data_IF_785040694208
#
_entry.id   IF_785040694208
#
_cell.length_a   1.000
_cell.length_b   1.000
_cell.length_c   1.000
_cell.angle_alpha   90.00
_cell.angle_beta   90.00
_cell.angle_gamma   90.00
#
_symmetry.space_group_name_H-M   'P 1'
#
loop_
_entity.id
_entity.type
_entity.pdbx_description
1 polymer ?
#
# COMPACT_ATOMS: atom_id res chain seq x y z
N UNK A 1 -2.05 34.67 -25.35
CA UNK A 1 -2.26 35.33 -23.95
C UNK A 1 -2.85 34.42 -23.42
N UNK A 2 -1.91 34.46 -22.35
CA UNK A 2 -2.47 32.68 -21.22
C UNK A 2 -3.84 32.79 -20.55
N UNK A 3 -4.51 31.63 -21.10
CA UNK A 3 -5.89 32.14 -20.71
C UNK A 3 -6.07 31.89 -19.02
N UNK A 4 -6.31 32.89 -18.58
CA UNK A 4 -6.52 33.05 -17.24
C UNK A 4 -7.92 32.09 -16.52
N UNK A 5 -6.98 31.57 -15.54
CA UNK A 5 -8.13 30.56 -14.70
C UNK A 5 -9.48 31.52 -14.08
N UNK A 6 -10.80 30.90 -14.76
CA UNK A 6 -11.70 32.16 -13.77
C UNK A 6 -11.73 32.29 -12.70
N UNK A 7 -12.30 33.23 -12.04
CA UNK A 7 -12.52 33.99 -10.55
C UNK A 7 -14.15 34.26 -10.23
N UNK A 8 -14.27 34.04 -9.32
CA UNK A 8 -15.95 34.72 -8.75
C UNK A 8 -15.75 36.20 -8.95
N UNK A 9 -14.52 36.96 -9.24
CA UNK A 9 -14.78 38.29 -9.70
C UNK A 9 -15.24 38.26 -11.12
N UNK A 10 -14.74 36.97 -11.62
CA UNK A 10 -15.29 37.20 -13.21
C UNK A 10 -16.66 36.73 -13.54
N UNK A 11 -17.15 35.90 -12.77
CA UNK A 11 -18.54 35.66 -12.63
C UNK A 11 -19.42 36.23 -12.16
N UNK A 12 -19.00 37.25 -10.74
CA UNK A 12 -19.79 38.57 -10.32
C UNK A 12 -19.66 39.73 -11.56
N UNK A 13 -18.72 39.66 -12.50
CA UNK A 13 -18.67 40.70 -13.34
C UNK A 13 -20.02 40.47 -14.58
N UNK A 14 -19.57 39.40 -14.76
CA UNK A 14 -20.71 38.69 -15.84
C UNK A 14 -22.13 38.67 -15.45
N UNK A 15 -22.10 38.62 -14.76
CA UNK A 15 -23.43 37.79 -13.59
C UNK A 15 -24.32 39.29 -13.39
N UNK A 16 -23.16 40.64 -13.43
CA UNK A 16 -23.92 41.75 -12.37
C UNK A 16 -24.08 42.08 -11.41
N UNK A 17 -23.59 41.34 -10.52
CA UNK A 17 -23.83 41.07 -8.91
C UNK A 17 -22.30 41.19 -8.46
N UNK A 18 -22.06 40.79 -6.38
CA UNK A 18 -21.33 41.65 -5.96
C UNK A 18 -20.54 39.89 -5.88
N UNK A 19 -18.76 39.92 -5.73
CA UNK A 19 -18.20 38.75 -4.94
C UNK A 19 -19.36 37.81 -3.83
N UNK A 20 -20.14 38.72 -3.20
CA UNK A 20 -20.56 38.35 -2.18
C UNK A 20 -21.49 37.55 -2.30
N UNK A 21 -22.20 38.21 -3.06
CA UNK A 21 -23.53 37.65 -3.38
C UNK A 21 -23.40 36.17 -4.32
N UNK A 22 -22.02 36.61 -5.16
CA UNK A 22 -21.53 34.99 -6.09
C UNK A 22 -21.11 33.88 -4.77
N UNK A 23 -20.62 34.32 -3.89
CA UNK A 23 -20.01 33.67 -2.26
C UNK A 23 -21.26 32.80 -2.03
N UNK A 24 -22.21 33.42 -2.05
CA UNK A 24 -23.68 32.91 -1.26
C UNK A 24 -24.12 31.94 -2.18
N UNK A 25 -24.45 32.29 -3.36
CA UNK A 25 -24.95 32.21 -4.29
C UNK A 25 -24.11 30.39 -4.63
N UNK A 26 -22.88 30.18 -4.25
CA UNK A 26 -22.07 29.16 -4.84
C UNK A 26 -22.35 28.17 -3.58
N UNK A 27 -22.24 28.63 -2.38
CA UNK A 27 -22.10 28.33 -1.32
C UNK A 27 -23.76 27.42 -0.75
N UNK A 28 -24.52 28.18 -1.57
CA UNK A 28 -25.97 27.60 -1.09
C UNK A 28 -26.58 28.25 0.48
N UNK A 29 -25.91 29.85 0.39
CA UNK A 29 -26.43 30.29 2.12
C UNK A 29 -27.63 31.21 1.08
N UNK A 30 -28.53 31.73 2.46
CA UNK A 30 -29.45 32.44 1.98
C UNK A 30 -28.62 33.87 1.78
N UNK A 31 -29.71 34.90 1.41
CA UNK A 31 -29.20 36.09 0.96
C UNK A 31 -29.56 36.53 -0.71
N UNK A 32 -29.93 35.73 -1.41
CA UNK A 32 -29.83 35.62 -2.96
C UNK A 32 -30.58 34.89 -3.56
N UNK A 33 -31.67 35.83 -4.21
CA UNK A 33 -33.02 35.29 -5.07
C UNK A 33 -33.01 33.85 -5.48
N UNK A 34 -33.35 33.39 -5.69
CA UNK A 34 -33.23 31.83 -6.92
C UNK A 34 -32.79 32.34 -8.47
N UNK A 35 -33.68 32.84 -8.61
CA UNK A 35 -33.59 33.54 -10.00
C UNK A 35 -32.39 34.22 -10.26
N UNK A 36 -31.59 35.04 -9.20
CA UNK A 36 -30.04 35.20 -9.02
C UNK A 36 -28.80 34.25 -9.38
N UNK A 37 -29.15 33.13 -7.90
CA UNK A 37 -28.65 32.05 -8.10
C UNK A 37 -28.69 31.35 -9.27
N UNK A 38 -29.48 30.60 -10.31
CA UNK A 38 -29.52 30.03 -11.03
C UNK A 38 -28.56 30.69 -12.45
N UNK A 39 -29.03 32.28 -12.32
CA UNK A 39 -27.78 33.23 -13.10
C UNK A 39 -26.31 33.23 -12.62
N UNK A 40 -26.13 32.95 -11.78
CA UNK A 40 -24.69 32.78 -11.40
C UNK A 40 -24.41 31.10 -11.73
N UNK A 41 -25.04 29.77 -11.07
CA UNK A 41 -24.44 28.86 -11.41
C UNK A 41 -23.96 28.40 -13.14
N UNK A 42 -25.42 28.94 -13.63
CA UNK A 42 -24.98 28.45 -14.80
C UNK A 42 -23.74 29.56 -15.91
N UNK A 43 -23.37 30.93 -14.77
CA UNK A 43 -22.14 31.62 -15.64
C UNK A 43 -21.14 31.11 -14.94
N UNK A 44 -21.02 29.91 -13.87
CA UNK A 44 -19.80 29.50 -13.32
C UNK A 44 -19.79 28.43 -14.06
N UNK A 45 -20.70 27.54 -14.36
CA UNK A 45 -20.72 26.83 -15.56
C UNK A 45 -20.38 26.61 -16.68
N UNK A 46 -20.64 27.93 -17.52
CA UNK A 46 -20.35 28.61 -19.08
C UNK A 46 -18.92 28.70 -19.01
N UNK A 47 -18.56 29.35 -17.64
CA UNK A 47 -16.38 29.81 -17.49
C UNK A 47 -15.86 28.49 -17.22
N UNK A 48 -16.65 27.59 -16.74
CA UNK A 48 -15.91 26.24 -16.30
C UNK A 48 -15.31 26.52 -14.75
N UNK A 49 -15.72 27.47 -13.95
CA UNK A 49 -15.18 27.55 -12.65
C UNK A 49 -15.45 26.77 -11.78
N UNK A 50 -14.22 26.39 -11.09
CA UNK A 50 -14.29 25.17 -9.84
C UNK A 50 -14.02 26.24 -8.99
N UNK A 51 -14.27 25.97 -7.39
CA UNK A 51 -14.14 26.42 -6.26
C UNK A 51 -12.23 26.16 -5.89
N UNK A 52 -11.83 27.80 -5.55
CA UNK A 52 -10.29 27.03 -5.27
C UNK A 52 -10.19 26.22 -3.90
N UNK A 53 -9.18 25.53 -3.50
CA UNK A 53 -9.62 24.30 -3.17
C UNK A 53 -8.85 24.81 -1.64
N UNK A 54 -7.79 25.89 -2.06
CA UNK A 54 -6.80 26.39 -1.26
C UNK A 54 -7.94 27.26 -0.02
N UNK A 55 -9.17 28.46 -0.48
CA UNK A 55 -10.05 29.13 0.05
C UNK A 55 -11.19 28.04 0.59
N UNK A 56 -11.39 26.56 -0.13
CA UNK A 56 -12.29 26.21 1.20
C UNK A 56 -11.37 25.63 2.04
N UNK A 57 -10.20 25.21 2.36
CA UNK A 57 -9.76 24.64 3.20
C UNK A 57 -9.61 25.85 4.57
N UNK A 58 -9.70 26.39 3.78
CA UNK A 58 -9.74 28.15 4.62
C UNK A 58 -11.08 28.17 5.67
N UNK A 59 -12.05 28.19 4.76
CA UNK A 59 -13.25 28.32 4.86
C UNK A 59 -14.08 27.06 6.20
N UNK A 60 -14.25 26.03 5.11
CA UNK A 60 -14.74 25.01 5.91
C UNK A 60 -13.60 24.04 6.64
N UNK A 61 -12.61 24.05 7.03
CA UNK A 61 -11.59 23.85 7.31
C UNK A 61 -11.37 21.98 6.95
N UNK A 62 -11.42 21.80 5.96
CA UNK A 62 -11.07 20.52 5.30
C UNK A 62 -10.38 20.95 4.44
N UNK A 63 -9.18 20.10 3.54
CA UNK A 63 -8.45 20.13 2.33
C UNK A 63 -9.39 19.46 1.39
N UNK A 64 -10.18 18.80 1.70
CA UNK A 64 -10.75 17.80 0.43
C UNK A 64 -10.23 16.41 -0.30
N UNK A 65 -8.88 16.26 0.68
CA UNK A 65 -7.55 15.60 -0.35
C UNK A 65 -7.13 14.41 1.29
N UNK A 66 -6.75 13.11 0.67
CA UNK A 66 -6.02 12.37 1.44
C UNK A 66 -4.61 12.15 0.65
N UNK A 67 -3.55 11.59 1.90
CA UNK A 67 -2.34 11.79 1.56
C UNK A 67 -1.93 10.40 1.49
N UNK A 68 -0.80 10.41 0.67
CA UNK A 68 -0.24 8.52 0.77
C UNK A 68 1.12 8.79 0.83
N UNK A 69 1.88 8.61 1.43
CA UNK A 69 3.77 8.68 1.19
C UNK A 69 4.05 7.27 1.37
N UNK A 70 5.04 7.04 0.43
CA UNK A 70 5.93 5.87 -0.03
C UNK A 70 7.14 5.85 0.18
N UNK A 71 8.13 5.35 1.33
CA UNK A 71 9.55 5.58 1.61
C UNK A 71 9.72 4.72 0.91
N UNK A 72 10.03 4.50 -0.42
CA UNK A 72 10.73 3.63 -1.70
C UNK A 72 11.23 4.75 -2.53
N UNK A 73 12.29 3.98 -3.36
CA UNK A 73 13.07 4.30 -4.63
C UNK A 73 11.78 4.68 -5.67
N UNK A 74 11.26 5.65 -6.61
CA UNK A 74 10.20 6.21 -7.14
C UNK A 74 9.89 5.00 -8.05
N UNK A 75 11.02 4.20 -9.00
CA UNK A 75 10.94 3.08 -9.58
C UNK A 75 9.54 2.05 -9.06
N UNK A 76 10.08 1.90 -7.59
CA UNK A 76 9.74 0.70 -6.82
C UNK A 76 8.07 0.69 -7.35
N UNK A 77 7.17 1.72 -8.15
CA UNK A 77 5.83 1.78 -8.55
C UNK A 77 5.38 1.39 -9.57
N UNK A 78 6.55 1.14 -10.76
CA UNK A 78 6.44 0.16 -11.63
C UNK A 78 6.89 -0.68 -11.83
N UNK A 79 7.04 -1.29 -10.84
CA UNK A 79 7.19 -2.33 -10.38
C UNK A 79 6.89 -3.61 -9.57
N UNK A 80 6.64 -3.50 -8.30
CA UNK A 80 6.13 -4.12 -7.38
C UNK A 80 4.32 -3.68 -7.17
N UNK A 81 3.57 -4.97 -8.28
CA UNK A 81 2.30 -4.66 -8.27
C UNK A 81 1.39 -4.61 -7.10
N UNK A 82 1.78 -4.97 -5.74
CA UNK A 82 1.54 -4.56 -4.88
C UNK A 82 0.80 -3.04 -4.69
N UNK A 83 1.34 -2.06 -4.76
CA UNK A 83 1.20 -0.75 -4.59
C UNK A 83 -0.13 -0.11 -5.59
N UNK A 84 -0.06 -0.74 -6.99
CA UNK A 84 -0.61 -0.28 -7.70
C UNK A 84 -2.11 -0.80 -7.60
N UNK A 85 -1.93 -1.80 -7.00
CA UNK A 85 -3.18 -2.57 -6.74
C UNK A 85 -4.40 -2.26 -5.42
N UNK A 86 -3.21 -1.70 -4.43
CA UNK A 86 -3.57 -0.22 -3.44
C UNK A 86 -4.13 0.62 -3.42
N UNK A 87 -3.48 1.45 -4.26
CA UNK A 87 -4.07 2.77 -4.77
C UNK A 87 -5.28 2.22 -5.56
N UNK A 88 -5.22 1.50 -6.28
CA UNK A 88 -6.77 0.84 -6.98
C UNK A 88 -8.02 1.05 -6.47
N UNK A 89 -7.71 0.19 -5.13
CA UNK A 89 -8.65 -0.01 -3.79
C UNK A 89 -8.78 1.38 -3.47
N UNK A 90 -7.74 1.75 -3.23
CA UNK A 90 -8.16 3.30 -2.42
C UNK A 90 -9.25 4.56 -3.31
N UNK A 91 -8.45 4.36 -4.35
CA UNK A 91 -9.02 5.51 -5.46
C UNK A 91 -10.99 5.24 -6.13
N UNK A 92 -11.05 3.56 -5.96
CA UNK A 92 -12.32 2.92 -5.99
C UNK A 92 -13.28 3.94 -5.04
N UNK A 93 -12.95 4.17 -3.82
CA UNK A 93 -13.53 4.88 -2.72
C UNK A 93 -13.75 6.31 -2.62
N UNK A 94 -12.84 6.82 -3.02
CA UNK A 94 -12.34 8.39 -2.85
C UNK A 94 -12.59 8.87 -4.39
N UNK A 95 -12.85 8.11 -5.48
CA UNK A 95 -13.59 8.55 -6.79
C UNK A 95 -14.88 9.02 -7.07
N UNK A 96 -15.75 8.16 -6.04
CA UNK A 96 -16.85 8.84 -5.62
C UNK A 96 -17.68 10.00 -5.08
N UNK A 97 -16.94 10.63 -4.72
CA UNK A 97 -17.07 11.85 -3.97
C UNK A 97 -15.79 13.19 -4.58
N UNK A 98 -15.05 12.82 -5.75
CA UNK A 98 -13.97 13.40 -6.49
C UNK A 98 -12.82 13.91 -5.53
N UNK A 99 -12.17 12.81 -3.89
CA UNK A 99 -11.02 13.02 -3.23
C UNK A 99 -10.28 12.88 -3.42
N UNK A 100 -9.21 14.04 -4.05
CA UNK A 100 -7.97 13.73 -4.36
C UNK A 100 -6.82 12.52 -3.30
N UNK A 101 -5.94 12.03 -4.22
CA UNK A 101 -5.67 11.01 -3.34
C UNK A 101 -4.03 12.15 -3.44
N UNK A 102 -3.27 12.49 -2.56
CA UNK A 102 -1.87 13.04 -2.58
C UNK A 102 -1.13 12.14 -2.58
N UNK A 103 -0.24 11.50 -3.54
CA UNK A 103 0.77 10.47 -3.68
C UNK A 103 2.47 11.13 -3.73
N UNK A 104 2.78 10.74 -2.72
CA UNK A 104 4.33 11.38 -3.26
C UNK A 104 5.60 10.08 -2.93
N UNK A 105 6.53 9.85 -3.37
CA UNK A 105 7.57 8.95 -2.64
C UNK A 105 8.48 10.11 -1.98
N UNK A 106 8.61 9.16 -0.78
CA UNK A 106 9.79 9.63 0.35
C UNK A 106 11.27 8.88 -0.07
N UNK A 107 12.30 9.71 0.11
CA UNK A 107 13.73 8.98 0.40
C UNK A 107 14.04 8.22 1.74
N UNK A 108 12.98 8.47 2.61
CA UNK A 108 13.65 8.32 3.87
C UNK A 108 11.99 8.52 4.95
N UNK A 109 11.93 7.71 6.15
CA UNK A 109 11.04 8.01 6.99
C UNK A 109 10.98 9.36 7.57
N UNK A 110 12.53 10.06 7.48
CA UNK A 110 12.19 11.61 8.16
C UNK A 110 11.71 12.56 7.06
N UNK A 111 12.01 12.51 5.68
CA UNK A 111 11.20 13.26 4.45
C UNK A 111 9.90 12.74 4.48
N UNK A 112 9.13 11.81 4.80
CA UNK A 112 7.75 11.61 5.01
C UNK A 112 7.55 12.00 6.04
N UNK A 113 8.13 12.52 7.33
CA UNK A 113 7.50 12.61 9.02
C UNK A 113 7.39 14.31 8.71
N UNK A 114 8.74 14.80 7.99
CA UNK A 114 8.27 16.52 6.75
C UNK A 114 7.27 16.90 6.28
N UNK A 115 6.74 15.95 5.22
CA UNK A 115 5.69 15.78 4.57
C UNK A 115 4.56 16.06 5.28
N UNK A 116 4.24 15.15 6.17
CA UNK A 116 3.10 15.00 6.94
C UNK A 116 3.06 16.32 7.99
N UNK A 117 4.10 16.81 8.30
CA UNK A 117 3.81 18.12 9.17
C UNK A 117 3.88 19.46 8.28
N UNK A 118 4.08 18.98 7.18
CA UNK A 118 3.92 20.46 6.13
C UNK A 118 2.43 20.14 5.33
N UNK A 119 1.89 19.33 5.02
CA UNK A 119 0.86 18.83 4.98
C UNK A 119 -0.21 19.10 5.62
N UNK A 120 -0.20 18.95 6.55
CA UNK A 120 -1.08 19.36 7.97
C UNK A 120 -0.87 21.00 8.07
N UNK A 121 0.02 21.23 7.94
CA UNK A 121 0.70 22.85 8.48
C UNK A 121 -0.89 23.58 7.51
N UNK A 122 -0.08 23.09 6.33
CA UNK A 122 -0.61 23.85 5.04
C UNK A 122 -2.26 23.26 4.78
N UNK A 123 -2.98 22.54 5.68
CA UNK A 123 -4.32 22.19 5.38
C UNK A 123 -4.52 21.40 3.93
N UNK A 124 -3.52 20.49 3.50
CA UNK A 124 -3.58 19.99 2.25
C UNK A 124 -3.91 18.52 2.29
N UNK A 125 -4.31 18.01 3.07
CA UNK A 125 -4.84 16.83 3.63
C UNK A 125 -5.67 16.72 5.12
N UNK A 126 -6.58 16.00 4.98
CA UNK A 126 -7.94 15.62 6.03
C UNK A 126 -6.93 14.10 6.46
N UNK A 127 -6.23 13.59 6.08
CA UNK A 127 -5.60 12.56 6.31
C UNK A 127 -4.52 11.57 6.01
N UNK A 128 -3.90 10.74 6.19
CA UNK A 128 -3.09 9.80 5.26
C UNK A 128 -2.77 8.39 5.80
N UNK A 129 -3.05 7.58 4.49
CA UNK A 129 -2.41 6.10 4.87
C UNK A 129 -1.09 6.06 5.45
N UNK A 130 -0.96 5.18 6.16
CA UNK A 130 0.28 4.72 6.64
C UNK A 130 0.91 3.40 5.83
N UNK A 131 1.97 3.22 5.40
CA UNK A 131 2.11 1.75 4.84
C UNK A 131 3.72 1.72 5.17
N UNK A 132 4.21 0.45 5.32
CA UNK A 132 5.64 -0.06 5.52
C UNK A 132 5.76 0.53 7.15
N UNK A 133 4.99 0.41 8.16
CA UNK A 133 5.57 0.48 9.40
C UNK A 133 6.87 -0.07 10.06
N UNK A 134 7.41 0.58 10.45
CA UNK A 134 8.98 -0.06 11.27
C UNK A 134 8.54 -0.63 12.37
N UNK A 135 9.73 -1.25 12.83
CA UNK A 135 9.56 -1.82 13.82
C UNK A 135 9.54 -1.19 15.36
N UNK A 136 10.18 0.03 15.31
CA UNK A 136 10.35 1.41 16.32
C UNK A 136 10.15 3.22 15.04
N UNK A 137 8.40 2.76 14.98
CA UNK A 137 7.87 3.92 13.65
C UNK A 137 7.67 5.16 14.54
N UNK A 138 8.96 6.10 14.12
CA UNK A 138 8.40 7.47 14.54
C UNK A 138 7.33 8.35 14.20
N UNK A 139 7.18 7.83 13.07
CA UNK A 139 5.44 8.25 11.92
C UNK A 139 3.77 8.37 12.92
N UNK A 140 4.25 7.55 13.60
CA UNK A 140 3.02 7.18 14.44
C UNK A 140 3.40 8.35 15.69
N UNK A 141 4.23 8.35 16.82
CA UNK A 141 3.96 8.90 17.62
C UNK A 141 3.53 10.50 16.71
N UNK A 142 4.43 11.02 15.91
CA UNK A 142 4.22 12.07 15.21
C UNK A 142 2.64 12.52 14.71
N UNK A 143 2.20 11.65 14.02
CA UNK A 143 0.41 11.75 13.38
C UNK A 143 -0.20 12.50 14.63
N UNK A 144 -0.05 10.88 15.88
CA UNK A 144 -0.44 11.49 17.06
C UNK A 144 -0.44 13.09 17.61
N UNK A 145 0.90 13.63 17.47
CA UNK A 145 1.00 14.96 17.98
C UNK A 145 0.36 15.67 17.06
N UNK A 146 0.49 15.76 15.93
CA UNK A 146 -0.62 16.61 14.97
C UNK A 146 -1.64 16.40 15.51
N UNK A 147 -2.49 14.94 16.07
CA UNK A 147 -3.89 14.68 15.87
C UNK A 147 -4.38 14.62 14.51
N UNK A 148 -3.54 14.52 13.23
CA UNK A 148 -3.98 14.36 12.10
C UNK A 148 -4.74 13.02 11.97
N UNK A 149 -5.63 12.70 11.49
CA UNK A 149 -6.27 11.28 11.25
C UNK A 149 -5.10 10.43 10.50
N UNK A 150 -5.24 9.19 10.56
CA UNK A 150 -4.56 8.22 9.62
C UNK A 150 -4.51 6.78 10.00
N UNK A 151 -4.77 6.40 9.17
CA UNK A 151 -4.88 4.62 9.21
C UNK A 151 -3.62 3.97 8.32
N UNK A 152 -3.42 2.90 9.52
CA UNK A 152 -2.14 2.11 8.98
C UNK A 152 -2.76 0.80 8.24
N UNK A 153 -1.91 0.31 6.95
CA UNK A 153 -2.10 -0.67 6.27
C UNK A 153 -0.79 -1.74 6.76
N UNK A 154 -1.43 -2.41 7.43
CA UNK A 154 -0.31 -3.04 7.88
C UNK A 154 -0.75 -3.91 9.32
N UNK A 155 -0.13 -5.13 10.25
CA UNK A 155 -0.98 -5.12 11.50
C UNK A 155 -0.53 -4.35 12.80
N UNK A 156 -1.66 -4.24 13.81
CA UNK A 156 -1.86 -3.58 14.58
C UNK A 156 -0.74 -3.25 15.49
N UNK A 157 0.61 -4.13 15.59
CA UNK A 157 1.31 -4.33 16.44
C UNK A 157 2.23 -2.60 16.03
N UNK A 158 2.45 -2.02 17.17
CA UNK A 158 2.68 -0.55 17.17
C UNK A 158 2.43 0.26 16.46
N UNK A 159 1.10 0.01 16.36
CA UNK A 159 0.01 1.70 15.41
C UNK A 159 -0.20 2.52 16.81
N UNK A 160 0.05 2.84 18.27
CA UNK A 160 -0.32 3.48 19.02
C UNK A 160 -1.95 3.33 19.17
N UNK A 161 -2.50 4.90 19.20
CA UNK A 161 -4.04 4.60 18.79
C UNK A 161 -4.35 4.86 17.38
N UNK A 162 -3.92 4.81 16.37
CA UNK A 162 -3.91 4.54 15.04
C UNK A 162 -4.58 3.49 14.81
N UNK A 163 -5.79 3.27 13.71
CA UNK A 163 -6.57 2.31 13.68
C UNK A 163 -5.78 1.88 12.30
N UNK A 164 -5.82 0.27 12.31
CA UNK A 164 -4.97 -0.55 11.68
C UNK A 164 -6.11 -1.39 10.19
N UNK A 165 -6.04 -1.54 9.21
CA UNK A 165 -6.86 -2.98 8.18
C UNK A 165 -5.09 -3.70 8.28
N UNK A 166 -5.29 -5.03 8.58
CA UNK A 166 -4.54 -5.86 8.54
C UNK A 166 -5.21 -7.47 7.84
N UNK A 167 -4.22 -8.07 8.19
CA UNK A 167 -3.95 -9.55 7.62
C UNK A 167 -3.29 -10.32 8.71
N UNK A 168 -3.30 -11.28 8.96
CA UNK A 168 -2.11 -12.22 10.31
C UNK A 168 -1.70 -12.88 9.26
N UNK A 169 -0.62 -12.20 8.66
CA UNK A 169 0.72 -12.60 8.11
C UNK A 169 1.47 -13.58 8.84
N UNK A 170 1.46 -13.68 10.47
CA UNK A 170 1.94 -15.02 11.37
C UNK A 170 1.26 -16.44 10.94
N UNK A 171 0.07 -16.16 10.79
CA UNK A 171 -0.78 -17.32 10.10
C UNK A 171 -0.53 -17.85 8.58
N UNK A 172 -0.36 -16.99 7.60
CA UNK A 172 -0.15 -16.81 6.65
C UNK A 172 1.57 -17.75 5.93
N UNK A 173 2.14 -17.05 7.21
CA UNK A 173 3.42 -18.04 6.85
C UNK A 173 3.65 -19.32 7.70
N UNK A 174 2.80 -19.80 8.92
CA UNK A 174 2.78 -21.16 9.45
C UNK A 174 2.19 -21.89 8.32
N UNK A 175 0.95 -21.28 7.72
CA UNK A 175 0.41 -22.63 6.47
C UNK A 175 1.21 -22.82 5.60
N UNK A 176 1.87 -21.47 4.97
CA UNK A 176 3.08 -21.99 3.63
C UNK A 176 3.82 -22.79 4.29
N UNK A 177 4.39 -22.83 5.44
CA UNK A 177 5.49 -23.66 5.91
C UNK A 177 4.81 -24.94 6.58
N UNK A 178 3.98 -25.15 6.72
CA UNK A 178 3.35 -26.06 7.28
C UNK A 178 3.17 -27.01 5.81
N UNK A 179 2.47 -26.41 4.51
CA UNK A 179 2.35 -27.18 3.63
C UNK A 179 3.94 -27.81 2.85
N UNK A 180 4.56 -26.81 2.81
CA UNK A 180 6.20 -27.24 2.00
C UNK A 180 6.35 -28.49 3.43
N UNK A 181 6.64 -28.65 4.79
CA UNK A 181 6.78 -29.94 5.19
C UNK A 181 5.85 -30.67 4.66
N UNK A 182 4.82 -30.93 4.77
CA UNK A 182 3.47 -31.76 4.31
C UNK A 182 3.91 -32.93 2.92
N UNK A 183 4.43 -31.68 2.16
CA UNK A 183 5.17 -32.43 1.24
C UNK A 183 6.39 -32.91 0.92
N UNK A 184 6.91 -33.03 2.34
CA UNK A 184 8.58 -33.66 2.97
C UNK A 184 9.41 -32.35 2.40
N UNK A 185 9.73 -31.37 2.03
CA UNK A 185 10.31 -30.45 2.49
C UNK A 185 11.10 -30.31 3.88
N UNK A 186 12.47 -30.25 3.90
CA UNK A 186 13.10 -30.37 5.19
C UNK A 186 14.23 -29.30 5.24
N UNK A 187 14.63 -28.95 4.31
CA UNK A 187 15.50 -27.94 4.51
C UNK A 187 14.72 -26.57 3.57
N UNK A 188 14.44 -25.75 4.18
CA UNK A 188 13.69 -24.39 3.77
C UNK A 188 14.32 -22.97 3.88
N UNK A 189 14.74 -21.59 2.70
CA UNK A 189 14.44 -20.55 2.83
C UNK A 189 13.53 -19.87 2.59
N UNK A 190 13.69 -18.71 3.49
CA UNK A 190 13.29 -17.27 2.98
C UNK A 190 14.10 -16.45 2.70
N UNK A 191 13.70 -15.67 1.82
CA UNK A 191 14.33 -14.39 0.77
C UNK A 191 13.04 -13.41 1.12
N UNK A 192 13.39 -12.39 2.01
CA UNK A 192 12.69 -11.88 3.05
C UNK A 192 13.03 -9.78 2.57
N UNK A 193 12.19 -9.13 2.64
CA UNK A 193 12.51 -7.87 2.29
C UNK A 193 13.55 -7.38 3.60
N UNK A 194 13.23 -6.16 4.07
CA UNK A 194 14.29 -5.34 5.07
C UNK A 194 13.64 -5.73 6.09
N UNK A 195 14.75 -6.11 7.29
CA UNK A 195 14.43 -6.36 8.34
C UNK A 195 14.06 -5.44 9.42
N UNK A 196 14.17 -3.84 9.47
CA UNK A 196 13.34 -2.86 9.83
C UNK A 196 11.72 -3.07 9.35
N UNK A 197 11.05 -3.18 8.91
CA UNK A 197 9.46 -3.19 8.39
C UNK A 197 8.87 -4.13 9.23
N UNK A 198 7.38 -3.78 10.07
CA UNK A 198 7.14 -4.77 10.72
C UNK A 198 6.79 -6.16 10.31
N UNK A 199 6.34 -5.90 9.48
CA UNK A 199 5.72 -6.91 8.53
C UNK A 199 6.48 -8.34 8.25
N UNK A 200 7.84 -7.64 7.62
CA UNK A 200 8.85 -8.70 7.65
C UNK A 200 9.54 -9.25 8.82
N UNK A 201 9.14 -8.36 9.95
CA UNK A 201 9.87 -8.75 11.38
C UNK A 201 8.54 -10.48 11.91
N UNK A 202 7.52 -10.14 11.49
CA UNK A 202 6.63 -10.73 11.95
C UNK A 202 6.48 -11.74 11.15
N UNK A 203 6.81 -12.10 9.80
CA UNK A 203 7.49 -13.27 9.10
C UNK A 203 8.29 -13.56 9.20
N UNK A 204 9.31 -13.34 9.60
CA UNK A 204 10.88 -13.80 9.88
C UNK A 204 10.36 -14.68 11.23
N UNK A 205 10.22 -13.77 11.95
CA UNK A 205 9.55 -14.91 13.46
C UNK A 205 8.65 -15.56 13.33
N UNK A 206 7.70 -15.71 12.61
CA UNK A 206 6.83 -16.60 12.52
C UNK A 206 7.67 -17.81 11.61
N UNK A 207 8.17 -17.64 10.64
CA UNK A 207 9.06 -18.58 9.42
C UNK A 207 9.85 -19.46 11.07
N UNK A 208 10.74 -18.16 11.62
CA UNK A 208 11.47 -19.54 12.65
C UNK A 208 11.13 -20.01 13.86
N UNK A 209 10.04 -19.82 14.12
CA UNK A 209 9.18 -20.32 15.01
C UNK A 209 8.48 -21.55 14.52
N UNK A 210 8.19 -21.73 13.24
CA UNK A 210 7.49 -22.66 12.72
C UNK A 210 8.07 -24.16 11.90
N UNK A 211 9.12 -23.51 11.67
CA UNK A 211 10.82 -24.46 11.10
C UNK A 211 11.30 -25.29 12.50
N UNK A 212 11.35 -24.24 13.73
CA UNK A 212 11.60 -24.93 15.09
C UNK A 212 11.03 -26.11 15.38
N UNK A 213 9.52 -25.41 15.15
CA UNK A 213 8.15 -26.63 15.90
C UNK A 213 8.52 -27.52 15.11
N UNK A 214 8.69 -27.91 13.65
CA UNK A 214 8.41 -28.67 13.20
C UNK A 214 9.90 -29.68 12.46
N UNK A 215 11.04 -29.51 13.23
CA UNK A 215 11.85 -29.75 13.12
C UNK A 215 12.94 -29.78 11.95
N UNK A 216 12.50 -28.60 11.31
CA UNK A 216 13.09 -28.27 9.49
C UNK A 216 14.65 -27.53 10.06
N UNK A 217 15.17 -27.25 8.97
CA UNK A 217 16.08 -26.43 8.60
C UNK A 217 15.66 -25.21 7.70
N UNK A 218 16.10 -24.42 8.52
CA UNK A 218 15.35 -22.80 7.79
C UNK A 218 16.56 -21.94 7.92
N UNK A 219 16.48 -20.89 7.32
CA UNK A 219 17.05 -19.53 6.82
C UNK A 219 16.69 -18.60 6.19
N UNK A 220 17.00 -17.32 6.60
CA UNK A 220 16.94 -16.31 6.13
C UNK A 220 17.35 -15.40 5.98
N UNK A 221 17.24 -14.75 4.27
CA UNK A 221 18.13 -13.87 3.42
C UNK A 221 17.46 -12.60 3.12
N UNK A 222 17.94 -11.37 4.04
CA UNK A 222 17.41 -9.81 3.98
C UNK A 222 18.15 -9.35 2.54
N UNK A 223 17.29 -8.70 2.10
CA UNK A 223 16.76 -8.15 0.76
C UNK A 223 16.40 -6.91 0.60
N UNK A 224 15.93 -5.91 -0.19
CA UNK A 224 15.01 -4.79 -0.45
C UNK A 224 14.53 -4.78 -1.25
N UNK A 225 13.58 -6.34 -1.39
CA UNK A 225 12.46 -6.20 -2.67
C UNK A 225 13.22 -6.43 -3.80
N UNK A 226 13.97 -5.65 -4.57
CA UNK A 226 14.22 -6.12 -5.38
C UNK A 226 14.51 -7.52 -6.17
N UNK A 227 14.44 -7.60 -7.74
CA UNK A 227 14.51 -8.91 -8.45
C UNK A 227 16.10 -9.15 -8.67
N UNK A 228 17.13 -8.41 -8.38
CA UNK A 228 18.40 -8.16 -8.50
C UNK A 228 18.66 -8.71 -7.38
N UNK A 229 18.72 -8.30 -6.15
CA UNK A 229 18.77 -8.68 -4.70
C UNK A 229 18.08 -10.41 -4.60
N UNK A 230 17.13 -10.20 -5.30
CA UNK A 230 16.21 -11.42 -5.23
C UNK A 230 17.24 -12.69 -5.57
N UNK A 231 17.60 -12.54 -6.54
CA UNK A 231 18.15 -13.57 -7.44
C UNK A 231 19.39 -13.66 -7.64
N UNK A 232 20.42 -12.60 -6.42
CA UNK A 232 21.32 -12.67 -6.07
C UNK A 232 21.92 -13.92 -5.08
N UNK A 233 20.53 -13.21 -4.06
CA UNK A 233 20.30 -14.45 -2.91
C UNK A 233 19.82 -15.95 -2.95
N UNK A 234 19.17 -16.28 -4.45
CA UNK A 234 18.59 -17.20 -4.74
C UNK A 234 20.21 -17.82 -5.53
N UNK A 235 20.99 -17.26 -6.09
CA UNK A 235 22.58 -18.04 -6.48
C UNK A 235 23.16 -18.47 -5.36
N UNK A 236 23.13 -17.60 -3.89
CA UNK A 236 24.16 -17.70 -2.84
C UNK A 236 23.43 -18.81 -1.95
N UNK A 237 22.34 -19.10 -2.11
CA UNK A 237 21.52 -20.32 -1.73
C UNK A 237 21.81 -21.29 -2.75
N UNK A 238 21.89 -21.59 -2.94
CA UNK A 238 22.13 -22.91 -4.10
C UNK A 238 23.65 -23.14 -4.69
N UNK A 239 24.32 -22.37 -4.28
CA UNK A 239 26.00 -22.20 -4.65
C UNK A 239 26.27 -23.68 -3.17
N UNK A 240 25.63 -23.79 -2.55
CA UNK A 240 26.18 -24.80 -0.98
C UNK A 240 25.87 -26.16 -1.49
N UNK A 241 25.36 -26.44 -2.38
CA UNK A 241 24.84 -27.84 -2.79
C UNK A 241 24.61 -29.15 -1.72
N UNK A 242 25.79 -29.01 -0.61
CA UNK A 242 25.09 -29.90 0.64
C UNK A 242 23.82 -29.98 1.25
N UNK A 243 24.02 -28.30 1.80
CA UNK A 243 22.94 -27.82 2.55
C UNK A 243 21.95 -27.06 1.89
N UNK A 244 22.02 -27.31 0.58
CA UNK A 244 21.17 -26.33 -0.28
C UNK A 244 19.34 -26.29 -0.02
N UNK A 245 18.41 -25.36 0.17
CA UNK A 245 17.27 -25.53 0.62
C UNK A 245 16.24 -26.05 -0.45
N UNK A 246 15.70 -26.65 -0.14
CA UNK A 246 14.84 -27.84 -1.26
C UNK A 246 13.49 -26.75 -1.77
N UNK A 247 13.31 -25.83 -0.82
CA UNK A 247 12.05 -25.03 -1.58
C UNK A 247 12.62 -23.44 -0.90
N UNK A 248 12.15 -22.37 -1.70
CA UNK A 248 12.69 -21.20 -1.34
C UNK A 248 11.35 -20.19 -1.40
N UNK A 249 10.79 -19.63 -0.28
CA UNK A 249 9.94 -18.52 0.03
C UNK A 249 10.14 -17.55 0.09
N UNK A 250 9.47 -16.31 -1.21
CA UNK A 250 9.99 -14.59 -1.38
C UNK A 250 8.47 -14.12 -0.75
N UNK A 251 9.39 -13.10 0.06
CA UNK A 251 8.30 -11.83 0.12
C UNK A 251 7.42 -11.34 -0.44
N UNK A 252 7.73 -11.50 -2.09
CA UNK A 252 7.37 -10.74 -2.99
C UNK A 252 7.04 -11.43 -4.50
N UNK A 253 6.37 -11.21 -5.31
CA UNK A 253 6.62 -12.11 -6.58
C UNK A 253 7.49 -11.82 -7.60
N UNK A 254 7.99 -10.18 -7.35
CA UNK A 254 9.39 -9.59 -8.56
C UNK A 254 10.34 -10.43 -7.85
N UNK A 255 10.99 -10.36 -6.50
CA UNK A 255 11.94 -11.62 -6.10
C UNK A 255 11.68 -12.91 -6.28
N UNK A 256 10.27 -13.54 -6.60
CA UNK A 256 10.15 -15.41 -6.89
C UNK A 256 10.85 -14.98 -8.59
N UNK A 257 9.84 -13.92 -8.97
CA UNK A 257 10.01 -14.03 -10.67
C UNK A 257 11.71 -14.59 -10.59
N UNK A 258 11.91 -13.36 -10.27
CA UNK A 258 14.05 -12.82 -10.42
C UNK A 258 14.57 -14.50 -9.67
N UNK A 259 14.04 -14.92 -9.15
CA UNK A 259 14.84 -16.26 -8.69
C UNK A 259 14.45 -17.36 -9.34
N UNK A 260 13.20 -17.09 -9.88
CA UNK A 260 12.64 -18.46 -10.82
C UNK A 260 13.71 -18.25 -12.06
N UNK A 261 14.37 -17.26 -12.76
CA UNK A 261 15.26 -17.05 -13.66
C UNK A 261 16.32 -17.41 -13.39
N UNK A 262 16.86 -16.91 -11.65
CA UNK A 262 18.29 -17.49 -11.45
C UNK A 262 18.55 -18.74 -11.49
N UNK A 263 17.07 -19.52 -10.91
CA UNK A 263 17.46 -21.31 -10.75
C UNK A 263 17.65 -22.10 -12.14
N UNK A 264 16.79 -21.10 -13.13
CA UNK A 264 16.96 -21.68 -14.59
C UNK A 264 18.15 -20.82 -15.21
N UNK A 265 18.93 -20.28 -14.90
CA UNK A 265 20.16 -19.80 -15.45
C UNK A 265 21.12 -20.91 -14.88
N UNK A 266 20.93 -21.45 -13.56
CA UNK A 266 22.31 -22.04 -13.14
C UNK A 266 21.90 -24.08 -13.79
N UNK A 267 20.56 -24.31 -14.58
CA UNK A 267 20.30 -25.48 -14.69
C UNK A 267 20.31 -26.29 -14.05
N UNK A 268 19.18 -25.77 -13.24
CA UNK A 268 18.32 -26.35 -11.93
C UNK A 268 16.94 -26.43 -12.56
N UNK A 269 15.88 -27.23 -12.16
CA UNK A 269 14.20 -27.06 -12.93
C UNK A 269 13.91 -27.07 -11.55
N UNK A 270 12.83 -25.98 -11.79
CA UNK A 270 11.68 -25.85 -11.32
C UNK A 270 10.57 -26.66 -11.73
N UNK A 271 9.55 -27.24 -10.83
CA UNK A 271 9.71 -27.69 -9.12
C UNK A 271 10.72 -28.80 -8.85
N UNK A 272 11.00 -29.28 -10.10
CA UNK A 272 11.86 -30.71 -10.61
C UNK A 272 12.87 -30.92 -9.28
N UNK A 273 14.20 -29.71 -9.33
CA UNK A 273 15.17 -29.99 -8.37
C UNK A 273 14.81 -28.44 -7.13
N UNK A 274 14.30 -27.56 -7.18
CA UNK A 274 13.67 -26.90 -6.21
C UNK A 274 12.09 -26.15 -6.38
N UNK A 275 11.59 -26.25 -5.32
CA UNK A 275 10.21 -25.66 -5.04
C UNK A 275 10.48 -24.20 -5.08
N UNK A 276 9.59 -23.08 -5.46
CA UNK A 276 9.55 -21.50 -5.25
C UNK A 276 8.13 -21.42 -4.99
N UNK A 277 7.95 -20.59 -4.11
CA UNK A 277 6.82 -19.61 -3.70
C UNK A 277 6.90 -18.52 -3.31
N UNK A 278 5.85 -17.81 -3.84
CA UNK A 278 5.69 -16.24 -3.77
C UNK A 278 4.63 -15.85 -2.56
N UNK A 279 5.03 -14.16 -2.05
CA UNK A 279 3.84 -13.99 -1.25
C UNK A 279 2.63 -13.15 -1.81
N UNK A 280 3.28 -12.42 -3.13
CA UNK A 280 2.21 -12.05 -3.80
C UNK A 280 1.85 -12.87 -4.70
N UNK A 281 0.20 -12.85 -5.15
CA UNK A 281 0.23 -13.00 -6.46
C UNK A 281 -0.11 -12.22 -7.36
N UNK A 282 0.43 -11.93 -8.67
CA UNK A 282 0.28 -10.73 -9.41
C UNK A 282 0.13 -11.67 -10.86
N UNK A 283 -0.33 -10.95 -12.12
CA UNK A 283 -0.21 -11.58 -13.36
C UNK A 283 1.32 -12.19 -13.41
N UNK A 284 2.11 -11.65 -12.70
CA UNK A 284 4.00 -12.01 -13.28
C UNK A 284 3.89 -13.76 -12.61
N UNK A 285 3.71 -13.62 -11.43
CA UNK A 285 3.25 -15.57 -10.75
C UNK A 285 2.33 -16.22 -12.26
N UNK A 286 1.91 -15.78 -12.97
CA UNK A 286 0.87 -16.59 -13.74
C UNK A 286 1.66 -16.71 -15.29
N UNK A 287 2.32 -15.76 -15.70
CA UNK A 287 2.82 -15.34 -16.86
C UNK A 287 4.35 -15.91 -16.88
N UNK A 288 4.84 -16.63 -16.10
CA UNK A 288 6.55 -17.15 -16.12
C UNK A 288 6.04 -18.58 -16.21
N UNK A 289 6.96 -19.21 -16.22
CA UNK A 289 7.06 -20.79 -16.65
C UNK A 289 8.43 -21.43 -15.93
N UNK A 290 7.80 -22.67 -15.20
CA UNK A 290 6.57 -22.85 -14.74
C UNK A 290 5.94 -21.54 -13.99
N UNK A 291 4.51 -21.83 -13.93
CA UNK A 291 3.88 -21.10 -13.02
C UNK A 291 3.82 -20.93 -11.34
N UNK A 292 4.29 -19.83 -10.57
CA UNK A 292 4.55 -19.91 -9.11
C UNK A 292 3.16 -20.02 -8.60
N UNK A 293 3.22 -21.13 -7.76
CA UNK A 293 2.38 -20.95 -6.65
C UNK A 293 2.56 -19.55 -5.55
N UNK A 294 1.57 -19.38 -5.10
CA UNK A 294 1.66 -17.98 -4.40
C UNK A 294 1.01 -17.80 -3.17
N UNK A 295 0.32 -16.63 -2.57
CA UNK A 295 -0.52 -16.55 -1.36
C UNK A 295 -1.16 -15.14 -1.89
N UNK A 296 -2.48 -15.25 -2.52
CA UNK A 296 -3.02 -14.69 -2.78
C UNK A 296 -4.00 -14.11 -1.73
N UNK A 297 -4.61 -12.67 -2.20
CA UNK A 297 -5.34 -11.81 -1.15
C UNK A 297 -5.94 -10.60 -2.09
N UNK A 298 -7.16 -9.91 -1.69
CA UNK A 298 -7.60 -9.09 -2.43
C UNK A 298 -7.21 -7.61 -2.06
N UNK A 299 -6.21 -7.38 -3.09
CA UNK A 299 -5.36 -6.13 -2.63
C UNK A 299 -6.14 -4.90 -2.75
N UNK A 300 -6.73 -4.67 -3.67
CA UNK A 300 -7.49 -3.61 -3.99
C UNK A 300 -8.85 -3.96 -2.99
N UNK A 301 -9.39 -4.82 -2.46
CA UNK A 301 -10.06 -4.72 -1.22
C UNK A 301 -9.70 -4.36 0.21
N UNK A 302 -8.24 -4.55 0.24
CA UNK A 302 -7.14 -3.94 1.40
C UNK A 302 -7.66 -2.49 1.54
N UNK A 303 -7.24 -1.81 0.18
CA UNK A 303 -7.01 -0.48 0.11
C UNK A 303 -8.55 0.47 0.42
N UNK A 304 -9.61 -0.39 -0.63
CA UNK A 304 -10.94 0.02 -0.34
C UNK A 304 -11.53 0.10 1.24
N UNK A 305 -11.01 -0.94 2.00
CA UNK A 305 -11.57 -1.06 3.44
C UNK A 305 -10.52 0.26 4.42
N UNK A 306 -9.18 0.14 3.89
CA UNK A 306 -8.40 1.63 4.11
C UNK A 306 -8.68 2.62 4.44
N UNK A 307 -9.06 3.33 2.92
CA UNK A 307 -10.13 4.40 2.79
C UNK A 307 -11.72 4.86 3.36
N UNK A 308 -12.23 3.42 3.36
CA UNK A 308 -13.69 3.77 4.77
C UNK A 308 -12.58 3.88 6.01
N UNK A 309 -11.98 3.39 6.21
CA UNK A 309 -11.78 3.54 7.54
C UNK A 309 -11.17 4.80 8.03
N UNK A 310 -10.21 5.40 7.21
CA UNK A 310 -9.75 6.87 7.16
C UNK A 310 -10.94 8.26 6.98
N UNK A 311 -11.94 7.95 6.11
CA UNK A 311 -12.73 8.52 5.77
C UNK A 311 -13.83 8.75 6.83
N UNK A 312 -14.05 7.68 7.71
CA UNK A 312 -14.17 7.49 9.35
C UNK A 312 -13.81 8.56 10.39
N UNK A 313 -12.66 7.94 10.39
CA UNK A 313 -11.42 8.45 11.00
C UNK A 313 -11.35 9.85 11.19
N UNK A 314 -11.07 10.82 9.94
CA UNK A 314 -10.95 12.18 9.64
C UNK A 314 -12.25 12.81 9.76
N UNK A 315 -13.55 12.21 9.62
CA UNK A 315 -15.07 12.53 9.64
C UNK A 315 -15.45 12.71 11.59
N UNK A 316 -14.26 12.03 11.97
CA UNK A 316 -14.47 12.24 14.10
C UNK A 316 -15.24 11.11 14.67
N UNK A 317 -15.23 10.03 13.41
CA UNK A 317 -16.30 8.43 13.76
C UNK A 317 -15.05 7.68 14.54
N UNK A 318 -15.78 7.03 15.35
CA UNK A 318 -15.02 5.91 16.41
C UNK A 318 -14.61 5.03 15.68
N UNK A 319 -13.39 4.71 15.46
CA UNK A 319 -12.68 3.74 14.68
C UNK A 319 -11.91 2.58 15.17
N UNK A 320 -12.26 1.18 14.52
CA UNK A 320 -11.38 -0.13 15.72
C UNK A 320 -10.61 -0.34 14.00
N UNK A 321 -9.55 -1.46 14.78
CA UNK A 321 -8.84 -2.35 13.62
C UNK A 321 -10.07 -3.09 13.28
N UNK A 322 -9.50 -3.25 11.92
CA UNK A 322 -10.47 -3.90 11.11
C UNK A 322 -9.39 -5.55 10.61
N UNK A 323 -9.27 -6.44 10.70
CA UNK A 323 -8.84 -7.47 9.96
C UNK A 323 -9.60 -8.29 8.89
N UNK A 324 -8.92 -8.37 7.39
CA UNK A 324 -9.15 -8.56 6.67
C UNK A 324 -8.91 -10.10 6.16
N UNK A 325 -9.59 -10.79 5.16
CA UNK A 325 -9.26 -12.33 5.23
C UNK A 325 -7.89 -12.30 5.19
N UNK A 326 -7.51 -13.65 5.72
CA UNK A 326 -6.32 -14.09 5.21
C UNK A 326 -6.17 -14.73 4.14
N UNK A 327 -4.95 -14.43 3.28
CA UNK A 327 -4.01 -14.78 2.10
C UNK A 327 -4.34 -16.02 2.16
N UNK A 328 -4.66 -16.85 1.08
CA UNK A 328 -4.76 -18.07 0.23
C UNK A 328 -4.10 -18.58 -0.70
N UNK A 329 -3.28 -19.37 -0.11
CA UNK A 329 -1.99 -20.45 -0.72
C UNK A 329 -2.84 -20.92 -2.15
N UNK A 330 -2.35 -20.50 -3.29
CA UNK A 330 -2.52 -20.37 -4.76
C UNK A 330 -1.38 -21.60 -5.26
N UNK A 331 -2.39 -22.77 -5.37
CA UNK A 331 -0.94 -23.70 -5.87
C UNK A 331 -1.12 -23.58 -7.27
N UNK A 332 0.10 -23.66 -7.79
CA UNK A 332 0.62 -23.77 -9.44
C UNK A 332 1.32 -24.45 -9.58
N UNK A 333 2.20 -24.59 -10.73
CA UNK A 333 3.45 -25.14 -11.19
C UNK A 333 4.46 -25.40 -10.22
N UNK A 334 5.13 -24.54 -9.23
CA UNK A 334 6.45 -23.76 -9.28
C UNK A 334 6.77 -25.12 -7.85
N UNK A 335 5.95 -25.52 -7.30
CA UNK A 335 5.71 -26.51 -6.06
C UNK A 335 5.76 -27.83 -5.96
N UNK A 336 6.29 -28.74 -5.79
CA UNK A 336 6.09 -30.41 -5.35
C UNK A 336 6.67 -31.35 -4.49
N UNK A 337 6.70 -32.08 -4.43
CA UNK A 337 7.96 -32.86 -3.08
C UNK A 337 9.06 -32.82 -3.39
N UNK A 338 10.27 -32.80 -2.81
CA UNK A 338 11.27 -32.86 -2.49
C UNK A 338 12.22 -34.49 -3.47
N UNK A 339 13.12 -34.45 -4.50
CA UNK A 339 13.57 -35.65 -5.01
C UNK A 339 14.45 -35.97 -3.46
N UNK A 340 13.97 -37.01 -3.32
CA UNK A 340 15.03 -38.00 -1.81
C UNK A 340 16.39 -37.77 -2.20
#
# INVERSE_FOLDING_TARGET
MPVKRPTMADIARRAGVTKGAVSFALNNRPGVSEPTRHRILAIAEELGWQPNSAARALSDGRAGAFGLVIDRPARTLGLEPFFMQLISGIQSELTRDATPLMLTMAEDQAAEVALYKSWWAQRRVDGVFLVDLQADDARVTVLEQLGMPAVVIGAPVGTGALPAVWSDDAAAVRAVVRHLADLGHRRLARVGGPARLRHTVIRATAFHACVRELGLTGVTVETDYSGEAGAAATRKLLSGRADAPTAIIYDNDVMAVSGLAAVQSMGLRVPADISLLAWDDSALCELVHPPLTALSRDIAGYGAHAARLLRAAAGGLPVADREDPAPRLTLRGSVAAPIK
#
